data_IF_731506675359
#
_entry.id   IF_731506675359
#
_cell.length_a   1.000
_cell.length_b   1.000
_cell.length_c   1.000
_cell.angle_alpha   90.00
_cell.angle_beta   90.00
_cell.angle_gamma   90.00
#
_symmetry.space_group_name_H-M   'P 1'
#
loop_
_entity.id
_entity.type
_entity.pdbx_description
1 polymer ?
#
# COMPACT_ATOMS: atom_id res chain seq x y z
N UNK A 1 7.54 -15.56 -13.53
CA UNK A 1 8.77 -15.04 -13.09
C UNK A 1 10.48 -15.81 -12.48
N UNK A 2 10.96 -14.84 -12.86
CA UNK A 2 12.45 -16.06 -12.86
C UNK A 2 13.23 -14.94 -11.87
N UNK A 3 13.97 -16.03 -10.74
CA UNK A 3 15.03 -14.98 -9.71
C UNK A 3 16.46 -14.69 -10.42
N UNK A 4 16.94 -13.36 -10.05
CA UNK A 4 18.41 -13.26 -10.30
C UNK A 4 19.26 -14.08 -9.84
N UNK A 5 20.36 -14.20 -11.31
CA UNK A 5 21.40 -15.38 -10.93
C UNK A 5 22.31 -14.48 -9.92
N UNK A 6 23.44 -15.34 -9.26
CA UNK A 6 24.02 -15.20 -8.43
C UNK A 6 24.85 -13.91 -9.11
N UNK A 7 25.59 -13.80 -10.20
CA UNK A 7 26.15 -13.04 -11.16
C UNK A 7 25.40 -11.70 -11.04
N UNK A 8 24.42 -11.90 -10.98
CA UNK A 8 23.32 -10.38 -11.59
C UNK A 8 23.20 -9.49 -9.75
N UNK A 9 23.45 -10.44 -8.91
CA UNK A 9 23.37 -10.27 -7.46
C UNK A 9 24.75 -9.48 -7.35
N UNK A 10 25.53 -10.12 -7.73
CA UNK A 10 26.65 -9.18 -7.38
C UNK A 10 27.29 -8.21 -8.33
N UNK A 11 27.08 -7.57 -9.74
CA UNK A 11 26.28 -6.32 -9.90
C UNK A 11 25.46 -5.45 -9.31
N UNK A 12 24.33 -5.79 -8.64
CA UNK A 12 24.22 -5.51 -7.78
C UNK A 12 24.88 -4.61 -6.34
N UNK A 13 25.25 -5.72 -6.12
CA UNK A 13 26.09 -5.21 -4.97
C UNK A 13 27.35 -4.09 -5.28
N UNK A 14 28.08 -4.45 -6.50
CA UNK A 14 29.27 -3.34 -6.69
C UNK A 14 28.81 -2.29 -6.94
N UNK A 15 27.21 -1.81 -7.74
CA UNK A 15 26.83 -0.54 -8.12
C UNK A 15 26.59 -0.15 -6.82
N UNK A 16 25.56 -0.97 -5.19
CA UNK A 16 25.72 0.07 -4.33
C UNK A 16 27.02 0.63 -3.44
N UNK A 17 27.96 -0.27 -3.73
CA UNK A 17 29.28 -0.65 -3.08
C UNK A 17 30.03 1.08 -3.15
N UNK A 18 29.21 1.52 -5.22
CA UNK A 18 30.00 2.51 -5.73
C UNK A 18 29.04 4.28 -5.12
N UNK A 19 27.91 3.92 -4.62
CA UNK A 19 26.88 4.98 -4.25
C UNK A 19 25.81 4.71 -5.03
N UNK A 20 25.62 3.85 -5.37
CA UNK A 20 24.41 3.32 -6.69
C UNK A 20 22.82 3.53 -5.74
N UNK A 21 21.86 3.42 -6.42
CA UNK A 21 20.68 3.57 -6.18
C UNK A 21 19.57 2.62 -6.80
N UNK A 22 18.65 1.98 -6.10
CA UNK A 22 17.99 0.80 -6.66
C UNK A 22 16.31 1.43 -6.32
N UNK A 23 15.83 1.04 -7.16
CA UNK A 23 14.28 0.83 -6.64
C UNK A 23 13.93 -0.96 -7.19
N UNK A 24 13.54 -1.51 -5.95
CA UNK A 24 12.71 -2.92 -6.36
C UNK A 24 11.27 -3.37 -6.21
N UNK A 25 10.44 -3.61 -6.92
CA UNK A 25 9.58 -3.85 -6.87
C UNK A 25 9.17 -5.40 -6.71
N UNK A 26 8.98 -5.88 -5.43
CA UNK A 26 9.24 -7.61 -5.69
C UNK A 26 7.69 -8.06 -5.69
N UNK A 27 6.95 -8.78 -6.54
CA UNK A 27 5.72 -9.85 -5.97
C UNK A 27 5.90 -10.95 -5.15
N UNK A 28 4.70 -11.48 -5.02
CA UNK A 28 4.99 -12.98 -3.87
C UNK A 28 5.52 -13.59 -5.42
N UNK A 29 6.23 -15.11 -4.92
CA UNK A 29 6.82 -15.95 -5.30
C UNK A 29 8.15 -16.07 -4.51
N UNK A 30 9.02 -16.98 -5.48
CA UNK A 30 9.85 -17.65 -4.70
C UNK A 30 11.47 -17.24 -5.28
N UNK A 31 12.07 -15.93 -4.72
CA UNK A 31 13.02 -15.26 -5.21
C UNK A 31 14.26 -15.77 -4.19
N UNK A 32 14.88 -16.80 -4.18
CA UNK A 32 16.00 -17.25 -2.98
C UNK A 32 17.60 -16.06 -3.10
N UNK A 33 17.73 -15.31 -4.01
CA UNK A 33 18.82 -15.04 -4.16
C UNK A 33 18.39 -13.66 -4.02
N UNK A 34 17.47 -12.95 -4.25
CA UNK A 34 17.15 -11.61 -4.36
C UNK A 34 16.61 -11.58 -2.56
N UNK A 35 16.25 -12.14 -2.26
CA UNK A 35 15.86 -12.72 -0.71
C UNK A 35 16.90 -12.26 -0.17
N UNK A 36 18.27 -13.21 -0.39
CA UNK A 36 19.36 -13.30 0.93
C UNK A 36 20.38 -11.83 0.49
N UNK A 37 20.18 -11.08 -0.88
CA UNK A 37 20.47 -10.19 -1.39
C UNK A 37 19.80 -8.71 -0.55
N UNK A 38 18.28 -8.86 -0.09
CA UNK A 38 17.81 -7.50 0.59
C UNK A 38 18.16 -8.18 2.26
N UNK A 39 18.62 -9.15 2.63
CA UNK A 39 19.00 -9.77 3.85
C UNK A 39 19.83 -9.07 4.40
N UNK A 40 21.49 -9.33 3.65
CA UNK A 40 22.48 -8.30 4.13
C UNK A 40 22.29 -6.53 3.51
N UNK A 41 21.46 -6.53 3.67
CA UNK A 41 21.03 -4.75 3.84
C UNK A 41 20.22 -5.10 5.17
N UNK A 42 19.30 -5.74 6.10
CA UNK A 42 18.50 -5.74 6.96
C UNK A 42 17.27 -5.90 6.01
N UNK A 43 17.26 -6.37 5.33
CA UNK A 43 15.52 -6.27 4.94
C UNK A 43 15.17 -7.64 4.60
N UNK A 44 13.95 -8.09 5.41
CA UNK A 44 13.39 -9.38 5.09
C UNK A 44 12.39 -9.57 4.04
N UNK A 45 12.25 -10.53 3.36
CA UNK A 45 11.44 -10.48 2.68
C UNK A 45 10.68 -11.73 2.18
N UNK A 46 9.64 -12.29 3.01
CA UNK A 46 9.66 -13.39 3.30
C UNK A 46 8.40 -14.13 1.53
N UNK A 47 8.29 -14.98 1.26
CA UNK A 47 7.75 -15.40 0.30
C UNK A 47 5.75 -15.44 0.72
N UNK A 48 4.78 -14.47 0.63
CA UNK A 48 3.67 -14.21 1.18
C UNK A 48 3.10 -13.22 0.49
N UNK A 49 1.65 -13.17 0.61
CA UNK A 49 0.84 -12.06 0.80
C UNK A 49 0.21 -11.77 1.34
N UNK A 50 0.21 -10.52 1.55
CA UNK A 50 -0.85 -9.64 2.71
C UNK A 50 -2.24 -10.03 2.09
N UNK A 51 -2.92 -9.76 3.05
CA UNK A 51 -4.38 -10.16 3.33
C UNK A 51 -4.87 -9.06 4.42
N UNK A 52 -5.72 -7.92 3.99
CA UNK A 52 -5.68 -6.83 5.11
C UNK A 52 -7.59 -6.95 4.93
N UNK A 53 -8.25 -7.56 6.47
CA UNK A 53 -9.47 -7.46 6.59
C UNK A 53 -10.02 -5.89 6.75
N UNK A 54 -9.21 -4.88 7.27
CA UNK A 54 -9.45 -3.90 7.54
C UNK A 54 -9.93 -3.04 6.10
N UNK A 55 -8.56 -3.16 5.16
CA UNK A 55 -8.86 -3.14 3.21
C UNK A 55 -10.04 -3.61 2.76
N UNK A 56 -10.60 -4.78 2.97
CA UNK A 56 -11.89 -5.63 2.10
C UNK A 56 -13.47 -4.78 2.49
N UNK A 57 -13.10 -3.86 4.10
CA UNK A 57 -14.85 -2.98 4.05
C UNK A 57 -14.24 -2.26 2.99
N UNK A 58 -13.51 -1.51 2.59
CA UNK A 58 -13.56 -0.19 2.07
C UNK A 58 -13.55 -0.72 0.14
N UNK A 59 -12.72 -1.89 -0.51
CA UNK A 59 -12.32 -2.12 -1.43
C UNK A 59 -13.08 -3.32 -1.74
N UNK A 60 -13.43 -4.23 -0.82
CA UNK A 60 -14.15 -5.08 -1.02
C UNK A 60 -13.43 -6.90 -1.60
N UNK A 61 -12.06 -6.40 -1.31
CA UNK A 61 -11.09 -7.45 -1.95
C UNK A 61 -10.18 -6.83 -0.73
N UNK A 62 -9.58 -8.09 0.03
CA UNK A 62 -8.75 -8.70 1.02
C UNK A 62 -6.99 -8.47 0.83
N UNK A 63 -7.13 -8.91 -1.09
CA UNK A 63 -5.95 -9.00 -1.33
C UNK A 63 -4.81 -7.92 -2.19
N UNK A 64 -5.87 -6.82 -1.48
CA UNK A 64 -5.28 -5.35 -2.25
C UNK A 64 -5.39 -4.75 -0.55
N UNK A 65 -4.40 -4.51 0.12
CA UNK A 65 -4.25 -3.63 0.94
C UNK A 65 -4.13 -1.84 0.55
N UNK A 66 -4.91 -1.26 1.60
CA UNK A 66 -4.93 0.23 1.43
C UNK A 66 -3.88 0.31 2.55
N UNK A 67 -3.55 1.01 2.15
CA UNK A 67 -2.23 1.86 3.35
C UNK A 67 -2.42 3.14 3.17
N UNK A 68 -2.67 3.84 5.02
CA UNK A 68 -2.96 5.20 5.17
C UNK A 68 -1.76 5.21 6.46
N UNK A 69 -1.33 4.48 7.10
CA UNK A 69 -0.04 4.27 8.05
C UNK A 69 1.52 4.06 7.42
N UNK A 70 2.20 5.52 7.55
CA UNK A 70 3.17 6.03 6.71
C UNK A 70 3.94 6.07 8.13
N UNK A 71 4.72 5.45 8.60
CA UNK A 71 5.64 5.71 9.16
C UNK A 71 7.40 6.78 8.54
N UNK A 72 6.94 7.64 9.81
CA UNK A 72 8.12 8.85 9.37
C UNK A 72 9.30 8.57 8.94
N UNK A 73 9.42 9.41 7.09
CA UNK A 73 10.78 9.20 6.48
C UNK A 73 10.60 10.14 5.47
N UNK A 74 11.90 10.76 4.97
CA UNK A 74 11.85 11.78 3.74
C UNK A 74 10.95 11.95 2.65
N UNK A 75 10.56 10.40 2.52
CA UNK A 75 9.72 10.33 1.38
C UNK A 75 8.23 10.30 1.51
N UNK A 76 7.68 9.87 2.90
CA UNK A 76 6.46 10.34 3.57
C UNK A 76 5.87 11.73 4.28
N UNK A 77 7.08 12.28 4.28
CA UNK A 77 6.78 13.76 4.71
C UNK A 77 5.69 14.96 4.08
N UNK A 78 4.73 14.63 5.06
CA UNK A 78 3.65 14.80 4.52
C UNK A 78 2.57 14.39 3.98
N UNK A 79 3.00 13.09 3.99
CA UNK A 79 2.20 11.79 2.84
C UNK A 79 1.07 11.69 3.24
N UNK A 80 -0.57 12.09 2.82
CA UNK A 80 -1.54 11.94 4.03
C UNK A 80 -2.87 11.14 2.71
N UNK A 81 -1.84 10.92 1.66
CA UNK A 81 -2.75 10.01 0.64
C UNK A 81 -3.14 8.38 1.02
N UNK A 82 -4.15 8.04 0.70
CA UNK A 82 -3.88 6.10 0.48
C UNK A 82 -3.73 5.84 -0.59
N UNK A 83 -2.81 4.84 -0.45
CA UNK A 83 -1.95 3.75 -1.29
C UNK A 83 -2.48 2.42 -1.76
N UNK A 84 -2.42 1.88 -2.74
CA UNK A 84 -3.13 0.18 -2.80
C UNK A 84 -2.13 -0.38 -3.14
N UNK A 85 -2.01 -1.20 -2.91
CA UNK A 85 -0.64 -2.58 -3.41
C UNK A 85 -1.98 -3.97 -3.42
N UNK A 86 -1.80 -4.60 -4.98
CA UNK A 86 -2.76 -5.54 -5.00
C UNK A 86 -2.23 -6.64 -5.12
N UNK A 87 -2.07 -7.71 -3.89
CA UNK A 87 -1.28 -8.76 -4.25
C UNK A 87 0.00 -8.85 -3.89
N UNK A 88 0.47 -7.79 -2.77
CA UNK A 88 1.60 -7.16 -2.51
C UNK A 88 2.26 -8.51 -1.05
N UNK A 89 3.37 -8.30 -1.29
CA UNK A 89 3.89 -9.25 -0.04
C UNK A 89 4.71 -8.39 0.97
N UNK A 90 4.90 -8.97 2.03
CA UNK A 90 5.18 -8.45 3.15
C UNK A 90 6.88 -8.64 2.83
N UNK A 91 7.27 -6.94 2.90
CA UNK A 91 8.54 -6.29 2.62
C UNK A 91 9.27 -5.92 3.82
N UNK A 92 9.62 -5.87 5.26
CA UNK A 92 10.11 -5.42 6.51
C UNK A 92 11.67 -5.31 7.09
N UNK A 93 12.14 -4.78 7.72
CA UNK A 93 12.88 -4.47 8.84
C UNK A 93 13.31 -5.49 9.46
N UNK A 94 14.55 -6.32 9.24
CA UNK A 94 15.19 -7.21 10.18
C UNK A 94 15.55 -6.73 11.87
N UNK A 95 15.55 -7.52 12.59
CA UNK A 95 15.68 -6.58 13.75
C UNK A 95 17.44 -6.35 14.15
N UNK A 96 18.38 -7.67 13.24
CA UNK A 96 19.68 -7.47 13.28
C UNK A 96 20.00 -6.64 11.88
N UNK A 97 19.86 -5.29 12.13
CA UNK A 97 20.78 -4.54 11.17
C UNK A 97 22.16 -4.23 10.73
N UNK A 98 22.97 -4.75 9.38
CA UNK A 98 24.42 -4.39 9.30
C UNK A 98 24.71 -3.01 9.81
N UNK A 99 25.91 -3.23 10.17
CA UNK A 99 26.92 -2.28 10.53
C UNK A 99 26.80 -1.03 9.20
N UNK A 100 26.28 0.61 9.51
CA UNK A 100 26.21 0.90 8.66
C UNK A 100 24.77 1.43 7.64
N UNK A 101 24.19 0.35 8.02
CA UNK A 101 23.02 0.23 7.04
C UNK A 101 21.91 0.95 8.11
N UNK A 102 20.91 1.83 7.25
CA UNK A 102 19.74 2.20 8.14
C UNK A 102 18.57 1.89 7.46
N UNK A 103 17.49 1.34 7.92
CA UNK A 103 16.05 0.65 7.35
C UNK A 103 15.02 0.76 7.79
N UNK A 104 14.35 1.91 7.04
CA UNK A 104 12.88 2.66 7.34
C UNK A 104 11.64 1.61 6.65
N UNK A 105 10.65 1.32 7.70
CA UNK A 105 9.60 1.19 7.11
C UNK A 105 8.85 2.13 6.60
N UNK A 106 8.28 2.43 5.44
CA UNK A 106 8.15 3.73 4.72
C UNK A 106 6.20 3.19 4.37
N UNK A 107 5.47 1.98 4.25
CA UNK A 107 4.38 1.91 4.03
C UNK A 107 3.80 0.44 5.03
N UNK A 108 2.89 0.94 6.00
CA UNK A 108 2.22 -0.21 6.74
C UNK A 108 0.81 -0.44 6.57
N UNK A 109 0.54 -2.09 6.87
CA UNK A 109 -0.65 -2.45 6.60
C UNK A 109 -1.46 -2.05 7.81
N UNK A 110 -2.76 -2.38 7.90
CA UNK A 110 -3.66 -2.20 9.34
C UNK A 110 -3.53 -3.53 10.09
N UNK A 111 -3.75 -3.41 11.34
CA UNK A 111 -3.40 -4.17 12.58
C UNK A 111 -4.42 -5.29 12.50
N UNK A 112 -4.90 -5.63 11.47
CA UNK A 112 -5.90 -6.22 10.67
C UNK A 112 -5.73 -7.45 9.57
N UNK A 113 -3.91 -7.01 9.17
CA UNK A 113 -3.73 -7.60 8.00
C UNK A 113 -2.82 -8.96 8.48
N UNK A 114 -2.47 -9.62 7.86
CA UNK A 114 -1.18 -11.41 8.23
C UNK A 114 -1.06 -11.11 6.72
N UNK A 115 0.10 -11.92 6.74
CA UNK A 115 1.24 -12.32 5.98
C UNK A 115 0.91 -13.68 5.86
N UNK A 116 0.06 -14.17 4.68
CA UNK A 116 -0.03 -15.44 3.87
C UNK A 116 1.16 -16.18 3.50
N UNK A 117 1.63 -17.55 3.94
CA UNK A 117 2.55 -18.14 3.71
C UNK A 117 1.89 -19.63 2.86
N UNK A 118 1.11 -19.85 2.90
CA UNK A 118 0.38 -20.90 2.29
C UNK A 118 -0.16 -20.88 0.73
N UNK A 119 0.53 -20.71 -0.39
CA UNK A 119 -0.15 -20.22 -1.52
C UNK A 119 -0.70 -21.37 -1.97
N UNK A 120 -0.83 -22.23 -1.85
CA UNK A 120 -2.15 -23.11 -1.86
C UNK A 120 -3.75 -22.92 -1.65
N UNK A 121 -3.88 -22.68 0.13
CA UNK A 121 -5.15 -21.83 0.22
C UNK A 121 -5.08 -20.79 0.11
N UNK A 122 -4.19 -19.94 -0.54
CA UNK A 122 -4.38 -18.44 -1.14
C UNK A 122 -5.38 -19.08 -2.90
N UNK A 123 -4.46 -19.93 -3.54
CA UNK A 123 -5.41 -20.29 -4.68
C UNK A 123 -6.48 -20.83 -4.32
N UNK A 124 -6.72 -21.41 -3.44
CA UNK A 124 -8.15 -22.05 -3.56
C UNK A 124 -9.21 -21.02 -3.13
N UNK A 125 -8.39 -19.87 -2.35
CA UNK A 125 -9.48 -18.43 -1.88
C UNK A 125 -10.13 -18.94 0.00
N UNK A 126 -9.18 -19.71 0.29
CA UNK A 126 -9.88 -20.34 1.47
C UNK A 126 -8.84 -19.80 2.75
N UNK A 127 -8.04 -18.77 2.65
CA UNK A 127 -6.81 -18.19 3.95
C UNK A 127 -7.93 -17.72 4.37
N UNK A 128 -7.38 -17.90 6.02
CA UNK A 128 -7.78 -17.62 7.28
C UNK A 128 -6.55 -17.72 7.94
N UNK A 129 -6.34 -16.10 8.65
CA UNK A 129 -4.96 -16.43 9.84
C UNK A 129 -4.95 -17.73 10.58
N UNK A 130 -3.47 -17.91 10.32
CA UNK A 130 -3.28 -19.09 11.35
C UNK A 130 -1.60 -19.11 12.13
N UNK A 131 -1.27 -19.40 13.33
CA UNK A 131 -0.21 -19.57 13.66
C UNK A 131 0.96 -19.49 12.98
N UNK A 132 0.98 -19.74 12.18
CA UNK A 132 3.05 -19.91 10.75
C UNK A 132 2.17 -18.46 9.78
N UNK A 133 0.94 -17.65 10.25
CA UNK A 133 1.18 -16.50 9.36
C UNK A 133 1.93 -15.45 10.11
N UNK A 134 2.38 -14.46 9.04
CA UNK A 134 3.27 -12.95 9.54
C UNK A 134 1.64 -12.37 10.08
N UNK A 135 1.79 -12.00 11.64
CA UNK A 135 0.76 -11.24 12.37
C UNK A 135 1.13 -9.75 11.75
N UNK A 136 0.47 -8.97 11.55
CA UNK A 136 0.08 -7.25 10.90
C UNK A 136 0.46 -6.31 12.40
N UNK A 137 1.03 -5.42 12.41
CA UNK A 137 0.84 -4.84 10.99
C UNK A 137 2.38 -4.60 10.32
N UNK A 138 1.82 -4.69 8.81
CA UNK A 138 2.82 -5.74 7.80
C UNK A 138 3.60 -4.54 7.43
N UNK A 139 4.89 -4.69 7.03
CA UNK A 139 5.66 -3.72 5.93
C UNK A 139 5.55 -4.04 4.76
N UNK A 140 5.02 -3.19 3.81
CA UNK A 140 5.02 -3.57 2.02
C UNK A 140 5.78 -2.67 1.68
N UNK A 141 6.70 -1.56 2.15
CA UNK A 141 7.70 -1.08 1.18
C UNK A 141 8.88 -0.32 2.47
N UNK A 142 10.00 -0.77 1.97
CA UNK A 142 11.10 0.15 3.15
C UNK A 142 12.10 0.98 2.11
N UNK A 143 12.39 1.91 3.07
CA UNK A 143 13.37 2.63 2.84
C UNK A 143 15.29 2.11 3.07
N UNK A 144 16.26 1.84 2.49
CA UNK A 144 17.67 1.42 3.05
C UNK A 144 18.14 2.61 2.33
N UNK A 145 19.42 3.02 3.17
CA UNK A 145 20.23 3.91 3.44
C UNK A 145 21.82 3.49 3.76
N UNK A 146 22.58 3.21 3.19
CA UNK A 146 24.15 2.85 3.78
C UNK A 146 24.69 3.34 3.65
N UNK A 147 25.64 3.93 4.70
CA UNK A 147 26.98 4.92 4.54
C UNK A 147 28.19 4.40 4.30
N UNK A 148 28.85 4.82 3.34
CA UNK A 148 30.30 3.81 2.89
C UNK A 148 31.14 4.77 3.18
N UNK A 149 32.70 4.07 3.19
CA UNK A 149 33.62 5.20 3.98
C UNK A 149 34.14 6.23 3.02
N UNK A 150 33.40 6.44 2.05
CA UNK A 150 34.10 7.87 0.95
C UNK A 150 32.95 8.75 0.69
N UNK A 151 32.18 9.35 1.49
CA UNK A 151 31.19 10.12 1.40
C UNK A 151 29.94 10.22 0.29
N UNK A 152 29.93 8.50 -0.21
CA UNK A 152 28.94 8.12 -1.00
C UNK A 152 27.85 7.79 -0.65
N UNK A 153 26.73 7.39 -0.13
CA UNK A 153 25.92 7.29 0.36
C UNK A 153 24.72 6.11 -0.59
N UNK A 154 24.85 4.87 -0.48
CA UNK A 154 24.07 3.89 -1.54
C UNK A 154 22.57 3.90 -0.87
N UNK A 155 21.33 3.84 -1.49
CA UNK A 155 20.25 3.57 -1.11
C UNK A 155 19.35 2.85 -2.07
N UNK A 156 18.56 1.97 -1.14
CA UNK A 156 17.12 1.36 -1.55
C UNK A 156 16.02 1.24 -1.46
N UNK A 157 14.84 1.60 -2.60
CA UNK A 157 13.81 1.41 -1.91
C UNK A 157 13.02 0.23 -2.82
N UNK A 158 12.38 -0.35 -1.80
CA UNK A 158 11.92 -1.61 -1.86
C UNK A 158 10.27 -1.55 -1.74
N UNK A 159 9.84 -2.28 -2.64
CA UNK A 159 8.13 -2.06 -2.49
C UNK A 159 7.82 -3.87 -3.09
N UNK A 160 7.01 -3.96 -1.97
CA UNK A 160 6.07 -5.79 -2.36
C UNK A 160 5.39 -5.77 -3.40
N UNK A 161 5.14 -5.11 -3.98
CA UNK A 161 3.75 -5.34 -5.41
C UNK A 161 4.51 -4.32 -6.37
N UNK A 162 4.27 -4.71 -7.44
CA UNK A 162 4.74 -4.07 -8.60
C UNK A 162 3.27 -3.61 -9.44
N UNK A 163 2.06 -4.30 -9.07
CA UNK A 163 1.22 -3.43 -9.66
C UNK A 163 0.50 -2.10 -9.38
N UNK A 164 1.15 -1.59 -8.10
CA UNK A 164 1.03 -0.19 -7.67
C UNK A 164 1.33 1.24 -8.75
N UNK A 165 2.37 0.49 -9.53
CA UNK A 165 2.69 1.03 -10.67
C UNK A 165 2.15 1.16 -12.14
N UNK A 166 1.13 0.00 -12.43
CA UNK A 166 0.35 -0.38 -13.69
C UNK A 166 -0.57 0.95 -13.98
N UNK A 167 -0.90 0.92 -15.21
CA UNK A 167 -1.96 2.35 -15.33
C UNK A 167 -3.26 1.65 -14.74
N UNK A 168 -3.34 0.53 -14.18
CA UNK A 168 -4.48 0.25 -13.43
C UNK A 168 -4.43 1.29 -12.32
N UNK A 169 -3.23 1.38 -11.09
CA UNK A 169 -3.34 1.59 -10.19
C UNK A 169 -2.45 2.79 -9.52
N UNK A 170 -1.55 3.29 -10.81
CA UNK A 170 -0.51 4.36 -10.80
C UNK A 170 -1.61 5.60 -10.32
N UNK A 171 -2.44 6.04 -10.94
CA UNK A 171 -3.42 7.00 -11.09
C UNK A 171 -4.55 6.86 -9.36
N UNK A 172 -4.80 5.97 -8.32
CA UNK A 172 -5.12 6.18 -7.59
C UNK A 172 -4.34 6.57 -6.48
N UNK A 173 -5.26 7.85 -5.77
CA UNK A 173 -4.88 8.47 -4.90
C UNK A 173 -3.71 8.79 -4.68
N UNK A 174 -2.89 8.32 -3.63
CA UNK A 174 -1.29 8.14 -3.48
C UNK A 174 -0.47 7.75 -4.26
N UNK A 175 -0.95 6.75 -4.89
CA UNK A 175 0.34 5.46 -5.48
C UNK A 175 1.39 6.41 -6.41
N UNK A 176 0.98 7.23 -7.21
CA UNK A 176 1.69 8.20 -7.98
C UNK A 176 2.35 8.91 -7.25
N UNK A 177 2.09 9.79 -6.31
CA UNK A 177 2.91 10.73 -5.39
C UNK A 177 4.02 9.88 -4.29
N UNK A 178 3.28 8.30 -4.34
CA UNK A 178 4.65 7.98 -3.78
C UNK A 178 5.48 7.46 -4.49
N UNK A 179 5.43 6.74 -6.08
CA UNK A 179 6.75 6.50 -6.36
C UNK A 179 7.25 7.64 -6.72
N UNK A 180 6.58 8.98 -7.02
CA UNK A 180 7.85 9.75 -7.56
C UNK A 180 8.54 10.51 -6.07
N UNK A 181 7.92 10.44 -4.75
CA UNK A 181 8.32 11.13 -3.89
C UNK A 181 9.85 9.94 -3.68
N UNK A 182 9.66 8.63 -3.87
CA UNK A 182 10.70 7.42 -3.50
C UNK A 182 11.93 7.85 -4.52
N UNK A 183 11.61 8.21 -5.99
CA UNK A 183 12.67 8.24 -6.76
C UNK A 183 13.50 9.32 -6.98
N UNK A 184 12.54 10.58 -6.14
CA UNK A 184 13.10 12.38 -5.80
C UNK A 184 13.70 11.55 -4.76
N UNK A 185 13.49 10.97 -3.33
CA UNK A 185 14.64 10.64 -2.56
C UNK A 185 15.99 9.89 -3.07
N UNK A 186 15.96 8.85 -3.94
CA UNK A 186 16.56 7.86 -4.68
C UNK A 186 17.64 9.06 -5.42
N UNK A 187 17.17 9.95 -6.14
CA UNK A 187 18.16 10.67 -6.89
C UNK A 187 18.71 11.72 -5.79
N UNK A 188 18.70 12.21 -4.91
CA UNK A 188 19.17 13.13 -4.17
C UNK A 188 18.62 14.63 -4.62
N UNK A 189 17.48 14.69 -4.80
CA UNK A 189 16.96 16.00 -4.82
C UNK A 189 16.66 16.46 -3.78
N UNK A 190 17.06 16.93 -3.26
CA UNK A 190 16.76 17.58 -1.80
C UNK A 190 16.20 18.69 -1.85
N UNK A 191 15.79 19.22 -3.15
CA UNK A 191 15.00 20.52 -3.06
C UNK A 191 14.07 20.88 -4.12
N UNK A 192 13.33 20.01 -4.68
CA UNK A 192 12.25 20.48 -6.14
C UNK A 192 11.29 19.32 -5.15
N UNK A 193 10.33 19.18 -3.81
CA UNK A 193 9.04 19.39 -3.71
C UNK A 193 8.39 20.20 -4.40
N UNK A 194 8.68 20.83 -5.50
CA UNK A 194 7.58 22.01 -6.11
C UNK A 194 6.26 21.48 -5.28
N UNK A 195 5.68 22.20 -4.67
CA UNK A 195 4.16 22.40 -4.43
C UNK A 195 3.81 22.17 -5.93
N UNK A 196 3.03 20.90 -5.52
CA UNK A 196 2.19 20.41 -6.89
C UNK A 196 0.96 21.20 -6.58
N UNK A 197 0.28 21.93 -7.42
CA UNK A 197 -1.08 22.36 -7.39
C UNK A 197 -1.80 21.65 -7.19
N UNK A 198 -2.64 21.50 -5.95
CA UNK A 198 -3.45 20.59 -5.32
C UNK A 198 -4.64 20.49 -6.78
N UNK A 199 -4.61 19.71 -7.60
CA UNK A 199 -5.62 19.09 -8.02
C UNK A 199 -6.71 19.07 -7.19
N UNK A 200 -8.12 19.44 -7.57
CA UNK A 200 -9.16 19.32 -6.64
C UNK A 200 -9.44 17.64 -6.72
N UNK A 201 -9.01 17.07 -5.61
CA UNK A 201 -8.95 16.00 -5.58
C UNK A 201 -10.61 15.89 -4.81
N UNK A 202 -11.25 14.80 -5.81
CA UNK A 202 -12.33 14.95 -5.21
C UNK A 202 -12.51 13.89 -3.88
N UNK A 203 -12.78 14.88 -2.80
CA UNK A 203 -12.40 14.20 -1.54
C UNK A 203 -13.07 13.22 -1.21
N UNK A 204 -13.00 12.14 -1.07
CA UNK A 204 -14.62 10.64 -0.99
C UNK A 204 -15.07 11.13 0.31
N UNK A 205 -16.16 11.61 0.45
CA UNK A 205 -17.10 11.63 1.49
C UNK A 205 -16.98 10.97 2.59
N UNK A 206 -15.77 11.06 3.66
CA UNK A 206 -15.99 9.55 4.47
C UNK A 206 -17.11 10.27 5.63
N UNK A 207 -18.15 8.75 5.46
CA UNK A 207 -19.13 8.57 6.25
C UNK A 207 -19.00 7.62 7.19
N UNK A 208 -19.18 8.26 8.61
CA UNK A 208 -19.40 7.33 9.77
C UNK A 208 -20.76 6.05 9.35
N UNK A 209 -20.33 5.12 9.83
CA UNK A 209 -21.75 4.00 9.60
C UNK A 209 -22.66 4.75 10.03
N UNK A 210 -23.08 5.39 10.88
CA UNK A 210 -23.99 6.07 11.33
C UNK A 210 -24.75 7.34 10.75
N UNK A 211 -23.94 7.91 9.46
CA UNK A 211 -24.21 9.10 9.12
C UNK A 211 -24.35 8.33 7.45
N UNK A 212 -23.93 7.25 7.26
CA UNK A 212 -24.28 6.68 5.97
C UNK A 212 -25.36 6.08 6.14
N UNK A 213 -26.11 5.08 7.17
CA UNK A 213 -27.04 4.40 7.56
C UNK A 213 -28.80 5.82 7.37
N UNK A 214 -27.97 7.02 8.06
CA UNK A 214 -29.03 7.98 8.07
C UNK A 214 -29.07 8.69 6.52
N UNK A 215 -28.33 9.02 5.75
CA UNK A 215 -28.40 9.46 3.78
C UNK A 215 -29.14 8.29 3.47
N UNK A 216 -28.93 6.77 3.50
CA UNK A 216 -29.31 5.90 2.83
C UNK A 216 -31.12 5.83 3.19
N UNK A 217 -31.65 5.64 4.56
CA UNK A 217 -33.20 5.77 5.01
C UNK A 217 -33.60 7.24 4.84
N UNK A 218 -32.80 8.40 5.14
CA UNK A 218 -33.70 9.52 4.59
C UNK A 218 -33.85 9.45 2.56
N UNK A 219 -32.63 9.21 1.88
CA UNK A 219 -33.03 9.41 0.60
C UNK A 219 -33.53 8.30 -0.09
N UNK A 220 -33.73 7.03 -0.06
CA UNK A 220 -34.49 6.17 -0.27
C UNK A 220 -35.45 5.71 0.11
N UNK A 221 -36.12 5.89 1.49
CA UNK A 221 -37.57 5.87 2.18
C UNK A 221 -37.35 6.63 2.29
N UNK A 222 -36.88 8.19 2.99
CA UNK A 222 -38.32 8.80 3.76
C UNK A 222 -38.79 9.91 2.63
N UNK A 223 -37.80 10.47 1.43
CA UNK A 223 -37.89 11.03 0.37
C UNK A 223 -39.38 10.26 -0.33
N UNK A 224 -39.22 9.09 -1.04
CA UNK A 224 -39.79 8.34 -1.95
C UNK A 224 -41.50 8.14 -1.33
N UNK A 225 -41.40 7.51 0.35
CA UNK A 225 -42.34 7.98 0.74
C UNK A 225 -43.59 9.00 1.06
N UNK A 226 -42.80 10.07 1.15
CA UNK A 226 -43.44 11.69 1.20
C UNK A 226 -44.11 11.93 0.16
N UNK A 227 -42.93 11.73 -1.72
CA UNK A 227 -43.60 11.80 -2.78
C UNK A 227 -44.82 11.01 -2.77
N UNK A 228 -44.62 9.90 -2.31
CA UNK A 228 -46.26 8.54 -2.26
C UNK A 228 -47.15 8.99 -1.94
N UNK A 229 -47.26 9.72 -0.65
CA UNK A 229 -47.94 10.09 0.36
C UNK A 229 -48.72 11.18 0.54
N UNK A 230 -47.69 12.23 -0.84
CA UNK A 230 -48.50 13.74 -1.24
C UNK A 230 -49.43 13.26 -2.37
N UNK A 231 -48.81 12.07 -3.57
CA UNK A 231 -49.95 12.10 -4.93
C UNK A 231 -50.78 10.49 -4.22
N UNK A 232 -50.60 9.81 -2.83
CA UNK A 232 -52.01 9.45 -2.55
C UNK A 232 -53.24 10.29 -2.14
N UNK A 233 -52.19 11.44 -1.05
CA UNK A 233 -53.33 12.61 -0.10
C UNK A 233 -54.31 13.43 -1.00
N UNK A 234 -53.46 13.86 -2.77
CA UNK A 234 -54.07 14.62 -3.38
C UNK A 234 -54.92 13.51 -4.61
N UNK A 235 -54.56 12.44 -4.32
CA UNK A 235 -55.51 12.08 -5.29
C UNK A 235 -56.87 11.60 -4.14
N UNK A 236 -56.82 10.84 -3.21
CA UNK A 236 -57.89 10.90 -2.54
C UNK A 236 -58.85 12.09 -2.11
N UNK A 237 -57.89 13.54 -1.98
CA UNK A 237 -58.54 14.72 -1.83
C UNK A 237 -59.71 14.94 -3.28
N UNK A 238 -59.23 14.74 -4.17
CA UNK A 238 -59.99 14.73 -5.59
C UNK A 238 -60.84 13.81 -5.71
N UNK A 239 -60.67 12.35 -5.16
CA UNK A 239 -61.84 11.35 -5.34
C UNK A 239 -63.05 11.73 -4.34
N UNK A 240 -62.79 12.34 -3.00
CA UNK A 240 -64.02 12.43 -1.70
C UNK A 240 -64.28 13.84 -2.33
N UNK A 241 -64.12 14.83 -3.12
CA UNK A 241 -64.61 16.55 -3.17
C UNK A 241 -65.30 16.49 -4.52
N UNK A 242 -65.47 15.53 -5.21
CA UNK A 242 -66.81 15.29 -6.31
C UNK A 242 -67.41 14.08 -5.97
#
# INVERSE_FOLDING_TARGET
>A
MIDFTEKEIEILKDYLEKGGRILICLDPGNFPNIQKFLSEYGVESKNSVVIDLASRKFLGDASTPMIINYPYHQITKNFNLASIFSIARVVEKEENIPSGVEVDEIAKTSDAAWGETNMKLLEEGKVKFDNKDIKGPLSVAVAVEKKEKEKNKSRMVIFGDSDFLTDKFINFSGNRDFILNSIAWLGEENILISIREKKEESQPLSLSAKQGRILFYGSVIVIPFLILFSGVSVYLRRKYKY
#
